data_IF_216343804728
#
_entry.id   IF_216343804728
#
_cell.length_a   1.000
_cell.length_b   1.000
_cell.length_c   1.000
_cell.angle_alpha   90.00
_cell.angle_beta   90.00
_cell.angle_gamma   90.00
#
_symmetry.space_group_name_H-M   'P 1'
#
loop_
_entity.id
_entity.type
_entity.pdbx_description
1 polymer ?
#
# COMPACT_ATOMS: atom_id res chain seq x y z
N UNK A 1 1.27 -17.76 -46.39
CA UNK A 1 2.50 -17.88 -45.70
C UNK A 1 2.30 -16.62 -44.72
N UNK A 2 1.34 -16.08 -43.95
CA UNK A 2 1.35 -14.71 -43.12
C UNK A 2 0.61 -14.70 -42.16
N UNK A 3 -0.69 -15.00 -42.35
CA UNK A 3 -2.07 -14.31 -41.48
C UNK A 3 -1.45 -15.22 -39.81
N UNK A 4 -1.27 -16.17 -39.21
CA UNK A 4 -0.94 -16.53 -38.32
C UNK A 4 -0.25 -15.77 -37.74
N UNK A 5 1.19 -15.05 -38.27
CA UNK A 5 2.13 -14.62 -37.55
C UNK A 5 1.61 -12.96 -37.19
N UNK A 6 1.06 -12.34 -37.84
CA UNK A 6 0.49 -10.82 -38.14
C UNK A 6 -0.58 -11.32 -36.25
N UNK A 7 -1.54 -12.07 -36.39
CA UNK A 7 -2.17 -11.72 -34.91
C UNK A 7 -1.54 -12.59 -33.79
N UNK A 8 -0.46 -13.21 -33.59
CA UNK A 8 0.25 -13.41 -32.47
C UNK A 8 1.05 -11.70 -32.33
N UNK A 9 1.86 -11.57 -32.99
CA UNK A 9 2.42 -10.52 -32.91
C UNK A 9 1.61 -9.41 -31.96
N UNK A 10 0.45 -8.91 -32.81
CA UNK A 10 -0.26 -8.17 -32.22
C UNK A 10 -0.99 -8.43 -30.87
N UNK A 11 -1.00 -9.54 -30.23
CA UNK A 11 -1.56 -10.00 -29.14
C UNK A 11 -0.96 -10.10 -27.93
N UNK A 12 0.96 -10.27 -28.55
CA UNK A 12 1.95 -10.23 -27.24
C UNK A 12 2.28 -8.98 -27.53
N UNK A 13 2.03 -7.96 -27.92
CA UNK A 13 2.68 -6.58 -27.72
C UNK A 13 1.06 -5.86 -26.72
N UNK A 14 -0.25 -6.23 -26.98
CA UNK A 14 -0.89 -5.78 -26.25
C UNK A 14 -0.88 -6.47 -24.94
N UNK A 15 -0.07 -8.12 -24.74
CA UNK A 15 -0.18 -8.47 -23.55
C UNK A 15 0.88 -7.88 -22.47
N UNK A 16 1.87 -7.44 -23.54
CA UNK A 16 3.36 -6.89 -22.47
C UNK A 16 2.71 -5.18 -21.99
N UNK A 17 2.08 -4.55 -23.02
CA UNK A 17 1.64 -3.10 -22.57
C UNK A 17 0.62 -3.20 -21.36
N UNK A 18 -0.24 -4.67 -21.06
CA UNK A 18 -1.24 -4.64 -19.95
C UNK A 18 -0.74 -4.72 -18.71
N UNK A 19 0.44 -6.04 -19.17
CA UNK A 19 1.27 -6.15 -17.95
C UNK A 19 2.31 -4.87 -17.60
N UNK A 20 2.81 -4.10 -18.22
CA UNK A 20 3.48 -3.21 -17.91
C UNK A 20 2.64 -2.36 -17.37
N UNK A 21 1.61 -1.59 -17.67
CA UNK A 21 0.92 -0.79 -17.22
C UNK A 21 0.10 -1.23 -15.62
N UNK A 22 -0.37 -2.28 -15.09
CA UNK A 22 -0.88 -3.11 -14.22
C UNK A 22 0.21 -2.79 -13.21
N UNK A 23 1.75 -3.24 -13.74
CA UNK A 23 2.78 -2.99 -12.59
C UNK A 23 3.01 -1.40 -12.37
N UNK A 24 2.66 -0.63 -13.38
CA UNK A 24 2.66 0.61 -13.03
C UNK A 24 1.63 1.12 -12.22
N UNK A 25 0.39 0.79 -12.08
CA UNK A 25 -1.15 1.39 -11.54
C UNK A 25 -0.68 1.11 -10.46
N UNK A 26 -0.11 -0.49 -9.65
CA UNK A 26 0.31 -1.28 -8.51
C UNK A 26 1.42 -0.19 -7.63
N UNK A 27 2.38 0.11 -8.69
CA UNK A 27 3.57 0.88 -7.37
C UNK A 27 2.84 2.04 -7.74
N UNK A 28 1.94 2.62 -8.31
CA UNK A 28 0.95 4.13 -8.20
C UNK A 28 0.31 3.89 -6.99
N UNK A 29 -0.26 3.55 -6.71
CA UNK A 29 -1.52 2.86 -5.57
C UNK A 29 -0.70 2.27 -4.55
N UNK A 30 0.62 2.22 -4.04
CA UNK A 30 1.53 1.81 -3.17
C UNK A 30 1.94 3.04 -2.77
N UNK A 31 2.73 3.78 -3.55
CA UNK A 31 3.02 5.29 -3.18
C UNK A 31 2.17 5.92 -3.10
N UNK A 32 0.56 6.27 -3.42
CA UNK A 32 -0.55 6.53 -2.53
C UNK A 32 -1.22 6.26 -0.83
N UNK A 33 -1.00 5.36 -0.68
CA UNK A 33 -0.83 4.67 0.90
C UNK A 33 0.58 5.03 1.05
N UNK A 34 1.31 4.97 1.06
CA UNK A 34 2.51 5.91 1.49
C UNK A 34 2.70 7.32 2.01
N UNK A 35 2.24 7.87 0.90
CA UNK A 35 1.71 9.26 1.07
C UNK A 35 0.64 9.56 2.13
N UNK A 36 0.16 8.99 2.54
CA UNK A 36 -1.11 9.20 2.94
C UNK A 36 -0.95 8.90 4.13
N UNK A 37 -0.14 7.85 4.81
CA UNK A 37 0.79 7.15 5.83
C UNK A 37 1.64 8.24 6.27
N UNK A 38 2.36 8.92 5.54
CA UNK A 38 3.54 10.02 5.78
C UNK A 38 2.65 11.47 6.01
N UNK A 39 1.49 11.79 5.93
CA UNK A 39 0.86 12.42 6.19
C UNK A 39 0.06 12.68 8.02
N UNK A 40 0.03 11.20 8.10
CA UNK A 40 -0.61 10.74 9.18
C UNK A 40 0.40 10.57 10.39
N UNK A 41 1.73 10.08 10.19
CA UNK A 41 2.40 10.23 10.63
C UNK A 41 3.56 11.25 11.40
N UNK A 42 3.12 12.47 9.98
CA UNK A 42 4.03 13.44 9.77
C UNK A 42 3.03 14.58 11.30
N UNK A 43 1.47 14.36 11.02
CA UNK A 43 0.60 15.32 11.89
C UNK A 43 0.89 14.62 13.45
N UNK A 44 0.82 13.14 13.89
CA UNK A 44 1.63 12.69 14.92
C UNK A 44 2.60 13.05 15.35
N UNK A 45 3.50 13.48 14.65
CA UNK A 45 5.03 13.68 15.37
C UNK A 45 4.86 15.04 15.47
N UNK A 46 4.13 16.45 15.12
CA UNK A 46 3.44 17.51 15.20
C UNK A 46 2.76 17.88 16.35
N UNK A 47 1.97 16.78 16.66
CA UNK A 47 0.80 17.09 18.00
C UNK A 47 1.61 16.25 18.83
N UNK A 48 2.33 15.55 19.15
CA UNK A 48 3.51 15.04 19.76
C UNK A 48 4.33 15.60 20.69
N UNK A 49 4.71 16.57 19.82
CA UNK A 49 5.74 17.37 19.47
C UNK A 49 5.39 18.65 20.70
N UNK A 50 4.37 19.04 20.38
CA UNK A 50 3.27 20.38 20.74
C UNK A 50 3.14 20.00 22.22
N UNK A 51 2.03 18.36 22.40
CA UNK A 51 2.40 17.90 23.82
C UNK A 51 3.38 18.13 24.65
N UNK A 52 4.88 17.66 23.91
CA UNK A 52 6.10 17.57 24.73
C UNK A 52 6.54 19.30 25.06
N UNK A 53 6.49 19.63 24.26
CA UNK A 53 6.85 21.43 24.60
C UNK A 53 5.12 21.93 25.82
N UNK A 54 4.43 21.23 25.64
CA UNK A 54 3.10 21.92 26.71
C UNK A 54 3.54 21.09 28.01
N UNK A 55 3.71 20.09 27.76
CA UNK A 55 3.94 19.21 29.20
C UNK A 55 5.31 19.79 29.60
N UNK A 56 6.53 20.33 29.43
CA UNK A 56 7.48 21.06 30.28
C UNK A 56 7.08 22.09 30.26
N UNK A 57 6.06 22.93 29.73
CA UNK A 57 5.32 24.19 30.73
C UNK A 57 4.47 23.97 31.68
N UNK A 58 3.97 22.94 31.41
CA UNK A 58 2.69 22.82 32.25
C UNK A 58 3.30 22.28 33.68
N UNK A 59 3.73 21.34 33.79
CA UNK A 59 4.22 20.23 34.94
C UNK A 59 5.65 20.06 34.90
N UNK A 60 6.46 20.57 34.23
CA UNK A 60 7.80 20.18 34.16
C UNK A 60 8.31 18.92 34.48
N UNK A 61 9.16 18.56 34.69
CA UNK A 61 9.67 17.12 34.50
C UNK A 61 8.74 16.04 35.50
N UNK A 62 7.95 16.38 35.82
CA UNK A 62 7.16 15.96 37.45
C UNK A 62 5.98 14.76 36.92
N UNK A 63 5.31 15.15 35.24
CA UNK A 63 4.11 14.12 35.27
C UNK A 63 4.06 14.23 33.70
N UNK A 64 4.82 13.33 33.13
CA UNK A 64 4.57 13.04 31.29
C UNK A 64 3.49 12.58 31.20
N UNK A 65 2.22 13.51 31.14
CA UNK A 65 1.10 13.24 30.79
C UNK A 65 0.96 12.58 28.83
N UNK A 66 1.57 13.61 28.85
CA UNK A 66 1.95 13.07 26.82
C UNK A 66 1.96 11.90 26.43
N UNK A 67 2.80 11.32 27.24
CA UNK A 67 3.34 9.73 26.76
C UNK A 67 2.09 8.78 26.62
N UNK A 68 1.02 9.21 27.44
CA UNK A 68 -0.35 8.52 27.45
C UNK A 68 -0.96 8.86 25.95
N UNK A 69 -0.86 10.12 25.78
CA UNK A 69 -1.66 10.29 24.96
C UNK A 69 -0.98 10.33 22.99
N UNK A 70 0.84 10.13 23.84
CA UNK A 70 1.58 9.26 22.70
C UNK A 70 1.32 7.56 22.41
N UNK A 71 0.98 6.94 23.69
CA UNK A 71 0.68 5.42 23.56
C UNK A 71 -0.74 5.29 23.21
N UNK A 72 -2.06 6.17 23.12
CA UNK A 72 -3.17 5.87 22.51
C UNK A 72 -3.22 5.76 21.35
N UNK A 73 -2.60 7.09 20.76
CA UNK A 73 -2.95 7.34 19.18
C UNK A 73 -1.86 6.68 18.56
N UNK A 74 -0.17 5.97 19.24
CA UNK A 74 0.64 5.23 18.65
C UNK A 74 0.18 3.71 18.32
N UNK A 75 -0.61 3.17 19.04
CA UNK A 75 -0.99 1.97 18.44
C UNK A 75 -1.77 1.92 17.18
N UNK A 76 -2.57 3.27 17.08
CA UNK A 76 -3.49 3.17 15.61
C UNK A 76 -2.56 3.41 14.56
N UNK A 77 -0.95 4.34 14.52
CA UNK A 77 -0.50 4.25 13.92
C UNK A 77 0.68 2.94 13.19
N UNK A 78 0.86 2.44 14.15
CA UNK A 78 1.43 0.90 14.28
C UNK A 78 0.91 0.25 13.45
N UNK A 79 -0.69 0.17 13.93
CA UNK A 79 -1.48 -0.69 12.73
C UNK A 79 -1.53 -0.34 11.47
N UNK A 80 -1.98 1.31 11.45
CA UNK A 80 -1.73 1.67 9.65
C UNK A 80 -0.14 1.25 9.24
N UNK A 81 0.86 1.50 10.27
CA UNK A 81 2.55 0.90 9.22
C UNK A 81 2.05 -0.67 9.46
N UNK A 82 2.07 -1.54 10.08
CA UNK A 82 1.93 -2.38 9.25
C UNK A 82 0.77 -3.05 8.12
N UNK A 83 -0.24 -2.38 8.00
CA UNK A 83 -1.37 -2.64 7.07
C UNK A 83 -0.50 -1.96 5.33
N UNK A 84 -0.03 -0.67 5.96
CA UNK A 84 0.20 0.09 4.54
C UNK A 84 1.86 -0.62 4.37
N UNK A 85 2.93 -0.72 5.27
CA UNK A 85 3.73 -1.39 4.64
C UNK A 85 4.12 -3.17 4.42
N UNK A 86 2.66 -3.65 4.41
CA UNK A 86 2.25 -4.64 3.61
C UNK A 86 3.17 -5.72 4.93
N UNK A 87 3.45 -5.47 5.70
CA UNK A 87 4.14 -6.12 6.86
C UNK A 87 3.09 -7.55 7.46
N UNK A 88 3.07 -8.15 6.58
CA UNK A 88 2.28 -9.00 6.83
C UNK A 88 3.68 -10.72 6.63
N UNK A 89 4.31 -10.76 7.33
CA UNK A 89 5.52 -11.85 7.18
C UNK A 89 5.02 -13.20 6.85
N UNK A 90 3.78 -13.58 6.87
CA UNK A 90 3.14 -14.64 6.74
C UNK A 90 2.18 -15.13 5.51
N UNK A 91 1.59 -13.29 4.77
CA UNK A 91 0.60 -13.64 3.85
C UNK A 91 1.44 -12.51 2.66
N UNK A 92 2.46 -12.00 2.60
CA UNK A 92 3.25 -11.28 1.77
C UNK A 92 3.27 -11.81 0.17
N UNK A 93 2.48 -10.99 -0.63
CA UNK A 93 3.01 -10.94 -2.36
C UNK A 93 2.86 -12.19 -2.93
N UNK A 94 2.97 -13.29 -2.52
CA UNK A 94 2.66 -14.67 -3.55
C UNK A 94 0.95 -15.31 -3.28
N UNK A 95 0.31 -14.70 -2.24
CA UNK A 95 -0.79 -15.01 -1.82
C UNK A 95 -2.00 -13.93 -3.59
N UNK A 96 -1.43 -12.83 -3.02
CA UNK A 96 -1.98 -11.55 -4.22
C UNK A 96 -1.22 -11.84 -5.27
N UNK A 97 -0.06 -12.33 -5.78
CA UNK A 97 0.00 -12.89 -7.15
C UNK A 97 -0.56 -14.00 -7.54
N UNK A 98 -1.14 -15.03 -6.62
CA UNK A 98 -1.90 -15.77 -6.69
C UNK A 98 -3.15 -16.16 -7.49
N UNK A 99 -3.74 -14.61 -6.40
CA UNK A 99 -5.04 -14.17 -6.68
C UNK A 99 -5.56 -13.79 -8.17
N UNK A 100 -4.65 -12.45 -8.26
CA UNK A 100 -4.49 -11.84 -9.58
C UNK A 100 -4.46 -12.63 -10.63
N UNK A 101 -3.40 -14.48 -10.42
CA UNK A 101 -2.95 -15.42 -11.79
C UNK A 101 -4.84 -15.87 -11.38
N UNK A 102 -5.22 -16.09 -10.93
CA UNK A 102 -6.66 -17.10 -10.61
C UNK A 102 -7.45 -15.70 -11.53
N UNK A 103 -7.71 -14.53 -11.15
CA UNK A 103 -8.55 -13.38 -11.89
C UNK A 103 -8.00 -13.54 -13.31
N UNK A 104 -6.94 -13.34 -13.34
CA UNK A 104 -6.78 -13.34 -15.19
C UNK A 104 -6.83 -14.25 -15.74
N UNK A 105 -7.13 -15.29 -15.02
CA UNK A 105 -7.54 -16.80 -16.41
C UNK A 105 -8.88 -16.91 -16.26
N UNK A 106 -9.91 -16.71 -15.17
CA UNK A 106 -11.42 -16.67 -15.17
C UNK A 106 -11.12 -15.73 -16.00
N UNK A 107 -10.80 -14.17 -16.54
CA UNK A 107 -11.52 -13.33 -17.72
C UNK A 107 -11.11 -13.64 -18.76
N UNK A 108 -9.90 -14.71 -18.98
CA UNK A 108 -9.10 -15.16 -20.22
C UNK A 108 -10.38 -16.24 -20.89
N UNK A 109 -10.68 -17.11 -20.07
CA UNK A 109 -11.47 -17.97 -20.08
C UNK A 109 -12.83 -17.87 -20.69
N UNK A 110 -13.44 -16.85 -20.07
CA UNK A 110 -14.68 -16.18 -19.78
C UNK A 110 -14.79 -15.43 -21.67
N UNK A 111 -13.75 -14.56 -22.23
CA UNK A 111 -13.94 -13.97 -23.10
C UNK A 111 -13.43 -14.76 -24.68
N UNK A 112 -13.11 -16.75 -24.39
CA UNK A 112 -13.11 -17.41 -25.05
C UNK A 112 -14.26 -18.37 -25.94
N UNK A 113 -15.19 -17.76 -24.52
CA UNK A 113 -16.51 -18.49 -24.85
C UNK A 113 -17.97 -17.64 -25.60
N UNK A 114 -17.25 -16.36 -25.91
CA UNK A 114 -18.35 -15.17 -26.11
C UNK A 114 -17.78 -14.94 -27.97
#
# INVERSE_FOLDING_TARGET
MSIFSYNITSNNNTMETIDKENKYVRARERVQELKKFYGNVTSYVFVIAGLAILNYYTTGFGYMWFLWAAFGWGIGIVFHAIKTFDLNPFFGKQWEKRKLEEFMREDEQNNKWK
#
